data_IF_811819503063
#
_entry.id   IF_811819503063
#
_cell.length_a   1.000
_cell.length_b   1.000
_cell.length_c   1.000
_cell.angle_alpha   90.00
_cell.angle_beta   90.00
_cell.angle_gamma   90.00
#
_symmetry.space_group_name_H-M   'P 1'
#
loop_
_entity.id
_entity.type
_entity.pdbx_description
1 polymer ?
#
# COMPACT_ATOMS: atom_id res chain seq x y z
N UNK A 1 -0.46 -13.31 2.74
CA UNK A 1 -1.80 -13.05 2.16
C UNK A 1 -1.34 -12.34 0.95
N UNK A 2 -2.55 -11.51 0.30
CA UNK A 2 -2.41 -10.19 -0.52
C UNK A 2 -3.28 -9.67 -0.82
N UNK A 3 -3.10 -8.49 -1.04
CA UNK A 3 -3.95 -7.26 -0.87
C UNK A 3 -4.01 -6.46 -2.03
N UNK A 4 -5.17 -6.17 -3.15
CA UNK A 4 -5.21 -4.67 -3.78
C UNK A 4 -5.18 -3.75 -3.33
N UNK A 5 -4.63 -2.65 -3.37
CA UNK A 5 -4.90 -1.22 -2.89
C UNK A 5 -4.84 -0.28 -3.46
N UNK A 6 -5.38 0.96 -3.55
CA UNK A 6 -5.39 2.51 -4.04
C UNK A 6 -3.97 3.04 -3.13
N UNK A 7 -3.03 3.50 -3.28
CA UNK A 7 -2.17 4.55 -2.82
C UNK A 7 -2.90 5.96 -2.20
N UNK A 8 -2.79 6.06 -0.96
CA UNK A 8 -3.21 7.59 -0.55
C UNK A 8 -2.36 8.38 -0.74
N UNK A 9 -0.95 8.23 0.23
CA UNK A 9 -0.08 8.85 0.99
C UNK A 9 1.20 8.29 0.65
N UNK A 10 2.30 8.81 -0.07
CA UNK A 10 3.52 8.56 -0.10
C UNK A 10 4.51 8.65 1.08
N UNK A 11 4.68 7.99 2.26
CA UNK A 11 5.78 8.58 3.20
C UNK A 11 7.12 7.55 3.58
N UNK A 12 8.08 7.88 3.66
CA UNK A 12 9.73 7.44 3.54
C UNK A 12 9.85 6.25 4.08
N UNK A 13 8.97 5.65 4.60
CA UNK A 13 8.85 4.12 5.06
C UNK A 13 7.72 3.70 5.36
N UNK A 14 6.63 4.46 4.72
CA UNK A 14 5.20 3.71 4.46
C UNK A 14 4.25 4.09 3.68
N UNK A 15 3.79 3.59 2.92
CA UNK A 15 2.29 3.99 1.92
C UNK A 15 0.92 4.24 2.67
N UNK A 16 0.07 4.63 3.11
CA UNK A 16 -0.89 5.10 3.03
C UNK A 16 -1.41 4.61 1.84
N UNK A 17 -2.33 3.18 1.97
CA UNK A 17 -3.34 2.83 1.15
C UNK A 17 -4.68 2.76 1.69
N UNK A 18 -5.57 2.69 0.64
CA UNK A 18 -7.12 2.55 0.78
C UNK A 18 -7.23 0.50 -0.01
N UNK A 19 -7.48 -0.19 1.02
CA UNK A 19 -7.80 -1.43 0.01
C UNK A 19 -9.18 -1.46 -0.23
N UNK A 20 -9.08 -2.07 -1.48
CA UNK A 20 -10.01 -2.26 -2.34
C UNK A 20 -11.05 -3.42 -2.19
N UNK A 21 -11.04 -4.36 -1.32
CA UNK A 21 -12.08 -5.14 -0.93
C UNK A 21 -12.67 -4.68 0.55
N UNK A 22 -12.27 -4.10 1.43
CA UNK A 22 -12.87 -3.70 2.69
C UNK A 22 -12.67 -1.98 2.85
N UNK A 23 -12.67 -1.94 2.01
CA UNK A 23 -12.36 0.04 1.92
C UNK A 23 -11.80 0.88 2.76
N UNK A 24 -11.31 -0.17 3.82
CA UNK A 24 -10.09 0.17 4.92
C UNK A 24 -8.87 1.22 4.13
N UNK A 25 -8.31 2.22 5.14
CA UNK A 25 -7.58 2.56 5.12
C UNK A 25 -6.16 1.48 5.53
N UNK A 26 -5.60 1.84 5.59
CA UNK A 26 -4.15 0.66 5.96
C UNK A 26 -2.91 1.00 5.77
N UNK A 27 -2.06 1.15 6.72
CA UNK A 27 -0.25 1.63 6.57
C UNK A 27 0.09 0.11 6.60
N UNK A 28 0.94 0.66 5.11
CA UNK A 28 2.01 -0.55 5.15
C UNK A 28 3.35 0.14 4.58
N UNK A 29 3.90 -0.63 5.88
CA UNK A 29 5.45 -0.23 6.24
C UNK A 29 6.45 -1.39 5.54
N UNK A 30 7.00 -0.10 4.46
CA UNK A 30 7.91 -0.91 3.88
C UNK A 30 9.28 0.25 3.73
N UNK A 31 10.44 -0.79 3.12
CA UNK A 31 11.78 -0.13 3.35
C UNK A 31 12.00 0.83 1.76
N UNK A 32 11.13 0.23 1.28
CA UNK A 32 10.96 1.17 -0.12
C UNK A 32 10.15 1.68 -0.97
N UNK A 33 9.61 2.70 -0.96
CA UNK A 33 8.44 3.37 -1.38
C UNK A 33 8.60 4.46 -2.50
N UNK A 34 9.96 3.86 -2.77
CA UNK A 34 10.25 4.85 -3.99
C UNK A 34 9.94 4.57 -5.54
N UNK A 35 9.03 5.32 -6.22
CA UNK A 35 8.42 4.99 -7.48
C UNK A 35 6.76 4.76 -7.37
N UNK A 36 6.80 5.01 -5.92
CA UNK A 36 4.78 4.95 -5.58
C UNK A 36 4.38 6.25 -5.28
N UNK A 37 3.29 6.83 -5.90
CA UNK A 37 2.23 8.06 -6.52
C UNK A 37 1.11 7.35 -5.81
N UNK A 38 0.46 8.62 -5.32
CA UNK A 38 -1.01 8.85 -4.83
C UNK A 38 -1.58 8.71 -6.11
N UNK A 39 -2.83 7.59 -6.16
CA UNK A 39 -3.71 7.09 -6.66
C UNK A 39 -3.03 5.78 -7.78
N UNK A 40 -1.63 5.23 -7.36
CA UNK A 40 -1.34 4.13 -7.97
C UNK A 40 -2.19 2.89 -7.71
N UNK A 41 -2.25 1.91 -8.38
CA UNK A 41 -3.08 0.72 -8.09
C UNK A 41 -2.22 -0.45 -7.32
N UNK A 42 -1.53 -0.53 -6.25
CA UNK A 42 -0.92 -1.46 -6.20
C UNK A 42 -1.16 -3.07 -5.74
N UNK A 43 -0.50 -3.95 -6.09
CA UNK A 43 -0.69 -5.56 -5.23
C UNK A 43 0.42 -5.63 -3.82
N UNK A 44 -0.49 -5.94 -2.88
CA UNK A 44 1.35 -5.89 -1.56
C UNK A 44 0.72 -7.58 -1.54
N UNK A 45 2.03 -7.75 -0.88
CA UNK A 45 1.98 -9.62 -0.17
C UNK A 45 2.52 -9.21 1.11
N UNK A 46 2.04 -9.61 1.73
CA UNK A 46 2.47 -9.67 3.64
C UNK A 46 2.23 -11.13 4.36
N UNK A 47 2.61 -11.23 5.21
CA UNK A 47 1.82 -12.35 6.21
C UNK A 47 0.62 -12.32 6.97
N UNK A 48 -0.40 -11.82 6.60
CA UNK A 48 -1.42 -12.17 6.83
C UNK A 48 -1.92 -11.36 8.42
N UNK A 49 -0.73 -10.46 9.01
CA UNK A 49 -0.59 -10.04 10.17
C UNK A 49 -0.94 -8.79 10.14
N UNK A 50 -1.89 -7.69 10.92
CA UNK A 50 -2.33 -6.60 11.49
C UNK A 50 -1.78 -6.14 12.30
N UNK A 51 -1.28 -5.09 12.66
CA UNK A 51 -1.27 -4.01 13.98
C UNK A 51 -2.49 -3.76 14.31
N UNK A 52 -2.51 -3.91 15.36
CA UNK A 52 -4.53 -3.70 16.23
C UNK A 52 -3.81 -2.04 16.39
N UNK A 53 -4.07 -1.06 15.04
CA UNK A 53 -3.91 0.64 15.25
C UNK A 53 -4.90 1.07 14.49
N UNK A 54 -5.20 2.15 14.67
CA UNK A 54 -6.29 3.68 13.94
C UNK A 54 -5.28 4.07 13.09
N UNK A 55 -5.64 4.30 11.86
CA UNK A 55 -5.86 2.82 10.78
C UNK A 55 -4.88 1.40 11.28
N UNK A 56 -5.11 0.29 10.79
CA UNK A 56 -4.43 -0.68 11.17
C UNK A 56 -3.23 -0.38 10.14
N UNK A 57 -2.31 -1.62 10.24
CA UNK A 57 -0.93 -1.27 10.26
C UNK A 57 -0.38 -2.96 9.81
N UNK A 58 0.41 -2.94 8.40
CA UNK A 58 1.25 -4.08 7.62
C UNK A 58 2.33 -3.80 7.98
N UNK A 59 3.28 -4.89 7.54
CA UNK A 59 4.66 -5.40 7.06
C UNK A 59 4.26 -5.73 5.41
N UNK A 60 4.49 -5.38 4.53
CA UNK A 60 4.87 -5.74 3.11
C UNK A 60 6.12 -6.31 3.14
N UNK A 61 6.17 -7.63 2.51
CA UNK A 61 7.01 -8.55 1.95
C UNK A 61 7.12 -8.23 0.52
N UNK A 62 6.39 -7.56 -0.01
CA UNK A 62 6.83 -7.37 -1.40
C UNK A 62 5.46 -6.11 -2.28
N UNK A 63 5.78 -5.37 -2.57
CA UNK A 63 4.90 -4.33 -3.19
C UNK A 63 5.18 -4.70 -4.96
N UNK A 64 3.86 -4.96 -5.99
CA UNK A 64 4.09 -4.76 -7.04
C UNK A 64 3.24 -3.23 -7.76
N UNK A 65 3.60 -2.78 -8.58
CA UNK A 65 2.73 -1.67 -9.67
C UNK A 65 1.69 -2.16 -9.96
N UNK A 66 0.48 -2.48 -10.32
CA UNK A 66 -0.51 -2.89 -11.38
C UNK A 66 -0.77 -1.40 -12.58
N UNK A 67 -1.26 -0.59 -11.61
CA UNK A 67 -1.20 0.32 -12.28
C UNK A 67 -1.04 1.69 -12.23
N UNK A 68 -0.19 3.20 -12.72
CA UNK A 68 -0.24 4.53 -12.36
C UNK A 68 -0.63 5.23 -13.05
N UNK A 69 -1.39 5.96 -12.81
CA UNK A 69 -1.62 7.24 -13.31
C UNK A 69 -0.81 8.34 -14.02
N UNK A 70 0.40 7.89 -13.46
CA UNK A 70 1.61 8.86 -13.40
C UNK A 70 2.98 8.32 -14.62
N UNK A 71 2.58 6.97 -15.57
CA UNK A 71 3.45 6.55 -16.04
C UNK A 71 3.46 7.47 -17.66
N UNK A 72 2.65 8.60 -17.58
CA UNK A 72 2.36 9.02 -18.78
C UNK A 72 2.95 11.06 -18.74
N UNK A 73 3.87 11.12 -17.14
CA UNK A 73 4.01 12.64 -17.40
C UNK A 73 5.29 12.95 -17.42
#
# INVERSE_FOLDING_TARGET
MLMIATVRDVRFNSLLVRDRVTSQNVVVNTRNTRGFFPGDIVRIWYNGVMTPSIPPQIFATRITLIFSPWCCR
#
